data_IF_070430052276
#
_entry.id   IF_070430052276
#
_cell.length_a   1.000
_cell.length_b   1.000
_cell.length_c   1.000
_cell.angle_alpha   90.00
_cell.angle_beta   90.00
_cell.angle_gamma   90.00
#
_symmetry.space_group_name_H-M   'P 1'
#
loop_
_entity.id
_entity.type
_entity.pdbx_description
1 polymer ?
#
# COMPACT_ATOMS: atom_id res chain seq x y z
N UNK A 1 -0.34 -18.85 7.09
CA UNK A 1 0.85 -18.53 6.46
C UNK A 1 0.79 -17.18 5.33
N UNK A 2 1.68 -16.68 5.33
CA UNK A 2 2.33 -15.27 4.93
C UNK A 2 2.40 -15.49 3.03
N UNK A 3 1.57 -15.44 2.17
CA UNK A 3 1.36 -15.37 1.07
C UNK A 3 1.76 -14.25 0.38
N UNK A 4 2.74 -14.09 -0.06
CA UNK A 4 3.32 -12.33 -0.97
C UNK A 4 2.17 -13.17 -2.65
N UNK A 5 1.61 -12.10 -3.10
CA UNK A 5 0.89 -11.97 -4.09
C UNK A 5 1.93 -10.60 -5.30
N UNK A 6 2.69 -11.86 -5.32
CA UNK A 6 3.94 -10.80 -6.19
C UNK A 6 2.91 -10.25 -7.43
N UNK A 7 3.06 -8.54 -8.41
CA UNK A 7 2.66 -8.83 -9.77
C UNK A 7 3.98 -8.71 -10.57
N UNK A 8 5.15 -9.61 -10.49
CA UNK A 8 6.62 -9.14 -10.98
C UNK A 8 6.23 -10.83 -11.59
N UNK A 9 6.05 -10.90 -12.98
CA UNK A 9 6.43 -12.66 -13.75
C UNK A 9 7.78 -12.16 -14.78
N UNK A 10 8.68 -12.53 -14.59
CA UNK A 10 9.87 -11.99 -15.69
C UNK A 10 10.10 -13.26 -16.18
N UNK A 11 9.72 -13.88 -16.48
CA UNK A 11 9.63 -15.17 -17.70
C UNK A 11 9.37 -15.01 -19.22
N UNK A 12 9.29 -14.19 -19.70
CA UNK A 12 8.52 -13.92 -21.06
C UNK A 12 8.62 -12.72 -21.13
N UNK A 13 9.58 -12.11 -21.31
CA UNK A 13 9.24 -10.30 -22.32
C UNK A 13 10.79 -10.06 -22.29
N UNK A 14 10.62 -8.26 -22.18
CA UNK A 14 11.59 -7.55 -21.75
C UNK A 14 11.27 -6.54 -21.09
N UNK A 15 11.71 -5.44 -20.35
CA UNK A 15 11.75 -4.43 -19.76
C UNK A 15 11.31 -3.22 -20.96
N UNK A 16 10.16 -2.49 -20.91
CA UNK A 16 9.59 -1.93 -22.16
C UNK A 16 9.61 -0.27 -21.70
N UNK A 17 9.98 0.82 -22.20
CA UNK A 17 9.74 1.87 -21.37
C UNK A 17 8.96 2.72 -22.31
N UNK A 18 7.56 3.65 -21.87
CA UNK A 18 6.29 3.75 -22.39
C UNK A 18 6.00 4.96 -21.07
N UNK A 19 5.16 5.94 -21.89
CA UNK A 19 4.34 6.77 -21.26
C UNK A 19 3.11 7.07 -21.71
N UNK A 20 2.14 7.00 -20.87
CA UNK A 20 0.94 7.47 -20.93
C UNK A 20 -0.24 8.79 -20.88
N UNK A 21 0.82 9.39 -20.70
CA UNK A 21 0.09 10.46 -19.96
C UNK A 21 0.99 11.81 -21.34
N UNK A 22 0.57 12.35 -22.77
CA UNK A 22 1.34 13.29 -23.47
C UNK A 22 -0.09 13.84 -24.22
N UNK A 23 0.41 15.06 -24.36
CA UNK A 23 -0.28 15.93 -24.82
C UNK A 23 -0.13 16.40 -26.68
N UNK A 24 -0.80 16.88 -27.50
CA UNK A 24 -0.37 17.26 -28.35
C UNK A 24 -0.49 18.63 -29.14
N UNK A 25 -0.91 18.80 -30.37
CA UNK A 25 -1.38 20.00 -31.04
C UNK A 25 -3.04 19.63 -31.44
N UNK A 26 -3.72 18.71 -30.58
CA UNK A 26 -4.74 17.84 -30.78
C UNK A 26 -5.18 18.38 -29.47
N UNK A 27 -5.25 18.67 -28.77
CA UNK A 27 -5.81 19.44 -27.58
C UNK A 27 -4.91 20.85 -27.10
N UNK A 28 -3.60 21.26 -26.27
CA UNK A 28 -3.33 22.25 -26.11
C UNK A 28 -1.48 21.99 -25.84
N UNK A 29 -1.33 20.76 -26.19
CA UNK A 29 0.55 20.14 -26.73
C UNK A 29 0.82 21.26 -27.63
N UNK A 30 2.10 21.52 -27.55
CA UNK A 30 2.88 22.61 -28.41
C UNK A 30 3.31 21.53 -30.31
N UNK A 31 3.44 20.35 -29.85
CA UNK A 31 3.80 19.59 -30.51
C UNK A 31 2.27 18.95 -31.40
N UNK A 32 2.72 18.68 -32.92
CA UNK A 32 2.10 17.79 -33.79
C UNK A 32 2.28 16.05 -32.72
N UNK A 33 1.38 15.21 -33.12
CA UNK A 33 2.22 14.28 -33.11
C UNK A 33 2.41 12.88 -33.50
N UNK A 34 3.13 13.56 -34.89
CA UNK A 34 4.80 12.88 -35.43
C UNK A 34 5.89 13.90 -34.72
N UNK A 35 5.82 15.00 -34.25
CA UNK A 35 6.86 15.27 -33.33
C UNK A 35 7.09 14.52 -32.37
N UNK A 36 5.74 14.40 -31.64
CA UNK A 36 5.68 14.09 -30.53
C UNK A 36 6.51 12.39 -30.23
N UNK A 37 6.18 11.79 -31.31
CA UNK A 37 6.78 10.46 -31.63
C UNK A 37 8.05 10.26 -31.68
N UNK A 38 9.07 11.18 -32.52
CA UNK A 38 10.29 11.49 -32.80
C UNK A 38 10.93 11.52 -31.74
N UNK A 39 10.45 12.83 -30.86
CA UNK A 39 10.99 12.84 -29.50
C UNK A 39 11.10 11.97 -28.84
N UNK A 40 10.08 11.03 -28.38
CA UNK A 40 10.07 9.61 -27.27
C UNK A 40 11.13 8.57 -28.12
N UNK A 41 10.85 8.75 -29.36
CA UNK A 41 11.74 7.44 -29.92
C UNK A 41 13.14 8.06 -29.48
N UNK A 42 14.00 9.37 -29.93
CA UNK A 42 14.97 9.79 -29.52
C UNK A 42 15.39 9.24 -28.06
N UNK A 43 14.74 9.43 -27.35
CA UNK A 43 14.43 9.07 -25.58
C UNK A 43 14.46 8.09 -25.34
N UNK A 44 14.48 6.85 -26.26
CA UNK A 44 14.21 5.57 -26.07
C UNK A 44 13.38 4.80 -25.75
N UNK A 45 11.90 5.32 -25.82
CA UNK A 45 10.66 4.87 -25.81
C UNK A 45 10.62 3.45 -26.37
N UNK A 46 9.47 2.61 -25.93
CA UNK A 46 9.42 1.60 -26.52
C UNK A 46 7.54 2.06 -27.11
N UNK A 47 6.83 2.29 -26.24
CA UNK A 47 5.43 2.70 -25.85
C UNK A 47 5.27 3.89 -25.86
N UNK A 48 3.89 4.31 -26.23
CA UNK A 48 2.91 5.42 -26.25
C UNK A 48 1.89 5.38 -26.12
N UNK A 49 1.39 6.56 -25.15
CA UNK A 49 0.02 6.55 -25.47
C UNK A 49 -0.18 8.16 -25.40
N UNK A 50 -1.04 8.72 -26.58
CA UNK A 50 -1.42 10.07 -26.34
C UNK A 50 -2.62 9.87 -25.67
N UNK A 51 -2.60 11.26 -24.51
CA UNK A 51 -3.43 11.32 -24.14
C UNK A 51 -4.05 12.84 -24.38
N UNK A 52 -4.44 12.91 -25.45
CA UNK A 52 -5.38 14.84 -25.66
C UNK A 52 -6.29 14.59 -24.71
N UNK A 53 -6.64 16.32 -24.25
CA UNK A 53 -7.73 16.22 -23.66
C UNK A 53 -9.28 16.10 -24.54
N UNK A 54 -10.21 15.04 -23.60
CA UNK A 54 -11.15 14.86 -24.22
C UNK A 54 -11.44 14.40 -25.59
N UNK A 55 -10.40 13.80 -26.27
CA UNK A 55 -9.99 13.81 -27.67
C UNK A 55 -9.48 12.88 -28.07
N UNK A 56 -10.04 11.85 -28.04
CA UNK A 56 -9.59 10.50 -28.41
C UNK A 56 -9.00 10.64 -29.75
N UNK A 57 -8.00 9.88 -29.94
CA UNK A 57 -7.15 9.78 -31.26
C UNK A 57 -7.17 8.00 -31.45
N UNK A 58 -8.46 7.57 -32.25
CA UNK A 58 -8.48 6.31 -32.76
C UNK A 58 -7.52 5.28 -33.06
N UNK A 59 -7.44 4.19 -32.94
CA UNK A 59 -6.76 3.59 -33.85
C UNK A 59 -6.59 3.74 -35.41
N UNK A 60 -7.22 3.89 -36.02
CA UNK A 60 -7.35 4.32 -37.52
C UNK A 60 -6.26 5.54 -37.81
N UNK A 61 -6.31 6.85 -36.90
CA UNK A 61 -5.37 7.62 -37.02
C UNK A 61 -4.44 7.08 -36.65
N UNK A 62 -3.76 6.40 -35.37
CA UNK A 62 -2.31 5.87 -35.01
C UNK A 62 -1.78 5.66 -36.53
N UNK A 63 -2.17 4.71 -37.73
CA UNK A 63 -1.90 4.22 -38.45
C UNK A 63 -1.06 4.83 -39.39
N UNK A 64 -2.03 6.32 -39.07
CA UNK A 64 -0.93 7.55 -40.25
C UNK A 64 0.36 7.66 -39.86
N UNK A 65 0.67 7.43 -38.38
CA UNK A 65 2.01 8.28 -38.27
C UNK A 65 2.98 6.95 -38.42
N UNK A 66 4.36 7.28 -38.61
CA UNK A 66 5.75 6.16 -38.27
C UNK A 66 6.07 6.30 -37.11
N UNK A 67 5.86 5.54 -36.68
CA UNK A 67 6.19 4.76 -35.08
C UNK A 67 7.20 4.74 -34.56
N UNK A 68 8.21 5.02 -35.41
CA UNK A 68 9.55 4.64 -35.50
C UNK A 68 10.24 3.71 -34.20
N UNK A 69 8.76 2.54 -34.76
CA UNK A 69 9.22 1.27 -34.05
C UNK A 69 8.30 1.04 -32.85
N UNK A 70 7.85 1.80 -31.95
CA UNK A 70 7.09 2.30 -30.95
C UNK A 70 5.84 1.29 -30.73
N UNK A 71 5.13 0.53 -29.71
CA UNK A 71 3.37 0.61 -30.15
C UNK A 71 2.97 1.51 -29.85
N UNK A 72 2.32 2.41 -30.49
CA UNK A 72 1.42 3.30 -30.14
C UNK A 72 -0.17 2.47 -29.44
N UNK A 73 -0.69 3.45 -28.61
CA UNK A 73 -1.44 2.52 -27.48
C UNK A 73 -2.68 3.66 -26.94
N UNK A 74 -3.88 3.84 -28.28
CA UNK A 74 -5.04 4.57 -27.69
C UNK A 74 -4.79 4.93 -26.64
N UNK A 75 -5.41 6.30 -26.58
CA UNK A 75 -5.42 6.92 -24.82
C UNK A 75 -6.37 7.73 -24.79
N UNK A 76 -7.19 8.63 -23.77
CA UNK A 76 -7.44 10.44 -24.12
C UNK A 76 -7.54 10.68 -22.44
N UNK A 77 -7.39 11.63 -22.13
CA UNK A 77 -7.31 11.75 -21.10
C UNK A 77 -8.94 13.12 -20.83
N UNK A 78 -9.46 12.43 -19.88
CA UNK A 78 -11.27 12.91 -19.64
C UNK A 78 -11.02 13.73 -18.60
N UNK A 79 -10.82 15.22 -18.90
CA UNK A 79 -10.52 16.26 -18.01
C UNK A 79 -11.59 16.81 -17.50
N UNK A 80 -12.73 17.74 -18.26
CA UNK A 80 -13.51 18.37 -18.44
C UNK A 80 -14.32 17.75 -17.43
N UNK A 81 -14.98 19.17 -16.46
CA UNK A 81 -15.96 19.19 -15.40
C UNK A 81 -15.47 17.92 -13.71
N UNK A 82 -14.06 18.13 -13.89
CA UNK A 82 -13.32 17.22 -12.60
C UNK A 82 -12.15 16.93 -12.42
N UNK A 83 -11.50 16.08 -11.80
CA UNK A 83 -10.49 15.18 -11.55
C UNK A 83 -10.30 14.62 -12.73
N UNK A 84 -8.99 14.85 -13.49
CA UNK A 84 -8.55 14.08 -14.99
C UNK A 84 -8.74 12.83 -14.88
N UNK A 85 -8.87 12.06 -15.65
CA UNK A 85 -9.12 10.59 -15.47
C UNK A 85 -8.49 9.68 -16.75
N UNK A 86 -6.77 9.40 -17.15
CA UNK A 86 -6.63 8.30 -18.48
C UNK A 86 -7.28 7.14 -18.76
N UNK A 87 -7.85 7.22 -19.79
CA UNK A 87 -8.90 6.13 -20.23
C UNK A 87 -7.62 5.31 -21.31
N UNK A 88 -6.81 4.61 -20.85
CA UNK A 88 -6.07 3.78 -21.70
C UNK A 88 -6.51 2.46 -22.77
N UNK A 89 -6.26 2.28 -23.69
CA UNK A 89 -6.48 0.98 -24.47
C UNK A 89 -7.94 1.27 -25.48
N UNK A 90 -8.04 2.26 -24.89
CA UNK A 90 -9.88 3.33 -25.35
C UNK A 90 -9.83 2.83 -26.87
N UNK A 91 -11.37 2.45 -26.99
CA UNK A 91 -11.42 2.08 -28.69
C UNK A 91 -12.97 2.62 -28.77
N UNK A 92 -13.28 3.32 -27.28
CA UNK A 92 -14.89 4.47 -27.34
C UNK A 92 -14.62 5.57 -26.98
N UNK A 93 -15.00 6.62 -27.18
CA UNK A 93 -15.07 7.89 -26.36
C UNK A 93 -16.23 7.84 -25.28
N UNK A 94 -15.62 8.52 -24.88
CA UNK A 94 -16.44 8.17 -23.20
C UNK A 94 -16.45 9.89 -22.77
N UNK A 95 -17.64 10.51 -22.70
CA UNK A 95 -17.64 11.88 -22.98
C UNK A 95 -16.95 12.20 -20.89
N UNK A 96 -16.99 13.32 -21.14
CA UNK A 96 -16.93 14.26 -19.54
C UNK A 96 -18.09 13.84 -18.92
N UNK A 97 -17.76 13.44 -17.25
CA UNK A 97 -19.29 13.61 -16.65
C UNK A 97 -18.51 13.92 -15.54
N UNK A 98 -19.34 15.44 -14.64
CA UNK A 98 -18.95 15.84 -13.63
C UNK A 98 -19.22 14.35 -12.13
N UNK A 99 -19.70 13.29 -12.43
CA UNK A 99 -19.72 12.45 -11.36
C UNK A 99 -18.52 11.89 -11.77
N UNK A 100 -17.60 11.54 -11.64
CA UNK A 100 -16.04 11.02 -12.43
C UNK A 100 -16.42 9.31 -11.61
N UNK A 101 -17.25 8.55 -11.23
CA UNK A 101 -17.48 7.75 -11.05
C UNK A 101 -18.45 7.16 -12.07
N UNK A 102 -19.01 7.84 -12.74
CA UNK A 102 -20.22 7.69 -13.41
C UNK A 102 -18.98 7.17 -14.93
N UNK A 103 -18.00 8.43 -14.88
CA UNK A 103 -16.79 7.69 -16.46
C UNK A 103 -16.06 6.14 -15.68
N UNK A 104 -15.88 6.29 -14.47
CA UNK A 104 -15.46 4.98 -14.24
C UNK A 104 -15.87 4.06 -14.55
N UNK A 105 -16.81 3.98 -13.80
CA UNK A 105 -17.95 2.50 -14.34
C UNK A 105 -18.57 2.13 -15.92
N UNK A 106 -18.44 3.10 -16.91
CA UNK A 106 -18.65 3.35 -18.22
C UNK A 106 -17.38 2.59 -18.81
N UNK A 107 -15.95 3.25 -18.29
CA UNK A 107 -14.84 2.69 -18.34
C UNK A 107 -14.60 0.80 -17.89
N UNK A 108 -15.00 0.43 -16.92
CA UNK A 108 -14.68 -0.78 -16.35
C UNK A 108 -16.42 -1.48 -16.83
N UNK A 109 -17.28 -1.01 -17.15
CA UNK A 109 -18.78 -1.75 -18.13
C UNK A 109 -17.69 -2.36 -19.70
N UNK A 110 -17.23 -1.35 -20.63
CA UNK A 110 -16.26 -2.02 -21.27
C UNK A 110 -15.76 -2.46 -21.19
N UNK A 111 -14.35 -2.54 -20.33
CA UNK A 111 -13.48 -3.42 -19.88
C UNK A 111 -14.16 -5.03 -19.17
N UNK A 112 -15.14 -5.29 -18.74
CA UNK A 112 -15.73 -6.56 -18.58
C UNK A 112 -16.37 -7.26 -20.08
N UNK A 113 -16.36 -6.53 -20.84
CA UNK A 113 -17.20 -6.77 -22.41
C UNK A 113 -15.88 -6.73 -22.97
N UNK A 114 -14.90 -6.50 -23.04
CA UNK A 114 -13.87 -6.65 -24.47
C UNK A 114 -12.83 -7.11 -23.68
N UNK A 115 -12.06 -7.07 -22.27
CA UNK A 115 -11.05 -7.13 -21.65
C UNK A 115 -10.01 -6.45 -22.00
N UNK A 116 -10.75 -4.55 -22.49
CA UNK A 116 -9.91 -3.98 -22.91
C UNK A 116 -10.13 -2.47 -21.98
N UNK A 117 -9.04 -1.25 -22.40
CA UNK A 117 -9.41 0.01 -21.71
C UNK A 117 -9.46 -0.56 -19.87
N UNK A 118 -8.32 0.45 -19.69
CA UNK A 118 -8.19 0.99 -17.95
C UNK A 118 -8.43 2.58 -17.75
N UNK A 119 -8.61 2.74 -16.43
CA UNK A 119 -8.50 3.93 -16.28
C UNK A 119 -7.04 4.94 -14.82
N UNK A 120 -6.75 5.27 -15.14
CA UNK A 120 -5.78 6.24 -13.88
C UNK A 120 -6.57 7.31 -14.00
N UNK A 121 -6.24 7.91 -12.51
CA UNK A 121 -6.64 9.07 -12.01
C UNK A 121 -5.39 9.77 -11.57
N UNK A 122 -5.13 10.93 -12.32
CA UNK A 122 -4.50 11.69 -12.75
C UNK A 122 -3.83 13.00 -11.84
N UNK A 123 -2.71 12.96 -11.66
CA UNK A 123 -1.81 14.02 -10.54
C UNK A 123 -3.11 14.50 -9.57
N UNK A 124 -2.81 13.70 -9.06
CA UNK A 124 -4.04 13.61 -7.52
C UNK A 124 -3.72 14.96 -6.98
N UNK A 125 -2.28 15.52 -6.38
CA UNK A 125 -1.54 16.33 -5.69
C UNK A 125 -1.69 17.50 -6.55
N UNK A 126 -1.72 18.14 -7.52
CA UNK A 126 -1.97 19.24 -8.26
C UNK A 126 -2.51 20.33 -7.41
N UNK A 127 -2.35 21.25 -7.99
CA UNK A 127 -3.01 22.54 -7.29
C UNK A 127 -2.22 22.85 -6.08
N UNK A 128 -2.27 24.68 -6.04
CA UNK A 128 -1.94 24.92 -4.70
C UNK A 128 -1.90 24.08 -3.73
N UNK A 129 -3.40 23.40 -3.16
CA UNK A 129 -3.99 22.54 -2.13
C UNK A 129 -3.34 21.31 -1.90
N UNK A 130 -2.64 21.11 -3.24
CA UNK A 130 -2.31 19.45 -3.02
C UNK A 130 -3.42 18.28 -3.22
N UNK A 131 -4.53 19.10 -4.34
CA UNK A 131 -5.89 18.27 -3.75
C UNK A 131 -6.95 18.10 -5.42
N UNK A 132 -6.36 18.26 -6.43
CA UNK A 132 -6.63 17.92 -8.08
C UNK A 132 -8.08 16.60 -7.46
N UNK A 133 -7.41 15.82 -6.83
CA UNK A 133 -8.30 14.92 -6.84
C UNK A 133 -8.35 14.63 -4.93
N UNK A 134 -9.37 14.53 -4.06
CA UNK A 134 -9.26 14.49 -2.83
C UNK A 134 -8.60 12.76 -2.51
N UNK A 135 -8.08 12.37 -1.54
CA UNK A 135 -7.67 11.30 -1.01
C UNK A 135 -9.63 10.41 -0.57
N UNK A 136 -10.28 11.18 -0.27
CA UNK A 136 -11.81 10.92 0.27
C UNK A 136 -12.70 10.48 -1.08
N UNK A 137 -12.22 11.03 -2.18
CA UNK A 137 -12.51 10.73 -3.76
C UNK A 137 -11.90 9.35 -4.15
N UNK A 138 -10.67 9.21 -3.55
CA UNK A 138 -9.82 8.01 -4.47
C UNK A 138 -9.96 6.70 -3.59
N UNK A 139 -10.43 7.25 -2.05
CA UNK A 139 -11.24 5.92 -1.47
C UNK A 139 -12.41 5.63 -1.82
N UNK A 140 -13.57 6.44 -2.38
CA UNK A 140 -14.53 6.19 -2.49
C UNK A 140 -15.14 5.60 -3.90
N UNK A 141 -13.90 5.97 -4.94
CA UNK A 141 -14.49 5.47 -6.52
C UNK A 141 -13.84 4.43 -6.07
N UNK A 142 -14.75 3.07 -7.31
CA UNK A 142 -14.22 2.14 -8.12
C UNK A 142 -13.97 2.05 -9.35
N UNK A 143 -13.22 1.25 -9.97
CA UNK A 143 -12.71 0.63 -11.66
C UNK A 143 -11.85 1.59 -11.97
N UNK A 144 -10.85 2.14 -10.96
CA UNK A 144 -9.65 2.49 -11.39
C UNK A 144 -8.50 1.28 -11.14
N UNK A 145 -7.93 1.52 -12.40
CA UNK A 145 -6.41 0.32 -11.87
C UNK A 145 -5.16 1.27 -11.62
N UNK A 146 -5.19 2.39 -11.53
CA UNK A 146 -4.22 2.73 -10.22
C UNK A 146 -4.01 4.41 -10.67
N UNK A 147 -3.22 4.93 -9.78
CA UNK A 147 -2.73 6.67 -9.84
C UNK A 147 -1.96 7.23 -10.24
N UNK A 148 -1.23 8.14 -10.69
CA UNK A 148 -0.12 8.89 -11.26
C UNK A 148 0.68 9.18 -9.73
N UNK A 149 1.84 8.52 -9.37
CA UNK A 149 2.24 8.74 -8.29
C UNK A 149 3.32 9.62 -8.58
N UNK A 150 3.60 10.19 -10.04
CA UNK A 150 4.33 10.78 -10.36
C UNK A 150 4.33 11.37 -11.44
N UNK A 151 4.15 13.11 -11.45
CA UNK A 151 3.62 13.75 -12.58
C UNK A 151 4.39 14.46 -13.14
N UNK A 152 5.23 15.12 -14.43
CA UNK A 152 6.47 15.24 -14.65
C UNK A 152 6.69 17.29 -14.66
N UNK A 153 4.95 17.36 -15.46
CA UNK A 153 4.48 18.75 -15.63
C UNK A 153 4.34 19.61 -14.41
N UNK A 154 3.85 18.59 -13.70
CA UNK A 154 3.24 19.34 -12.08
C UNK A 154 4.32 20.15 -11.31
N UNK A 155 6.29 19.52 -11.44
CA UNK A 155 7.39 20.24 -11.11
C UNK A 155 7.68 21.80 -11.42
N UNK A 156 6.37 22.11 -12.78
CA UNK A 156 6.56 23.47 -12.99
C UNK A 156 5.65 24.24 -12.41
N UNK A 157 4.49 23.45 -12.27
CA UNK A 157 3.06 23.81 -11.92
C UNK A 157 2.49 23.93 -10.15
N UNK A 158 1.71 24.51 -9.80
CA UNK A 158 1.36 24.56 -8.26
C UNK A 158 1.39 23.34 -8.05
N UNK A 159 1.50 22.82 -6.85
CA UNK A 159 1.02 21.33 -6.17
C UNK A 159 2.61 20.73 -5.57
N UNK A 160 2.13 19.32 -6.22
CA UNK A 160 3.34 18.23 -5.69
C UNK A 160 3.28 17.54 -7.04
N UNK A 161 4.02 17.53 -7.94
CA UNK A 161 4.65 15.80 -8.40
C UNK A 161 4.48 14.82 -8.07
N UNK A 162 4.15 14.43 -6.74
CA UNK A 162 4.38 13.26 -6.19
C UNK A 162 2.78 12.85 -5.38
N UNK A 163 2.75 12.05 -5.52
CA UNK A 163 1.22 12.02 -4.84
C UNK A 163 1.83 10.20 -4.29
N UNK A 164 2.79 9.73 -3.49
CA UNK A 164 3.06 8.68 -2.61
C UNK A 164 2.29 8.56 -1.56
N UNK A 165 1.79 9.43 -0.76
CA UNK A 165 0.87 9.78 0.20
C UNK A 165 -0.13 9.21 0.20
N UNK A 166 -1.03 9.46 -0.67
CA UNK A 166 -1.95 8.66 -1.15
C UNK A 166 -2.09 7.97 -2.03
N UNK A 167 -0.91 7.07 -2.44
CA UNK A 167 -0.83 5.60 -2.43
C UNK A 167 -0.46 4.78 -1.24
N UNK A 168 0.07 5.11 -0.41
CA UNK A 168 -0.42 4.52 0.32
C UNK A 168 -0.73 4.31 1.40
N UNK A 169 -1.69 5.47 1.93
CA UNK A 169 -2.86 5.69 2.08
C UNK A 169 -3.97 4.68 1.58
N UNK A 170 -4.18 4.26 0.17
CA UNK A 170 -4.75 3.58 -0.67
C UNK A 170 -4.44 2.23 -0.60
N UNK A 171 -3.08 1.65 -0.64
CA UNK A 171 -2.93 0.17 -0.05
C UNK A 171 -3.15 0.00 1.20
N UNK A 172 -2.96 1.23 2.09
CA UNK A 172 -3.02 0.70 3.82
C UNK A 172 -4.49 0.68 3.99
N UNK A 173 -5.68 0.72 3.20
CA UNK A 173 -7.08 0.24 3.00
C UNK A 173 -7.24 -0.52 2.37
N UNK A 174 -6.30 -1.34 2.22
CA UNK A 174 -6.82 -2.60 1.04
C UNK A 174 -7.12 -2.67 -0.66
N UNK A 175 -6.86 -1.17 -0.85
CA UNK A 175 -7.31 -1.10 -2.38
C UNK A 175 -6.13 -1.33 -2.97
N UNK A 176 -6.34 -2.37 -4.31
CA UNK A 176 -5.44 -2.94 -4.70
C UNK A 176 -5.01 -2.05 -6.53
N UNK A 177 -4.28 -0.91 -5.92
CA UNK A 177 -4.37 0.28 -7.15
C UNK A 177 -3.00 0.49 -7.22
N UNK A 178 -2.25 0.33 -8.47
CA UNK A 178 -0.71 0.82 -8.97
C UNK A 178 -0.19 2.02 -8.84
N UNK A 179 0.99 2.17 -9.14
CA UNK A 179 1.72 3.61 -9.48
C UNK A 179 1.90 3.51 -10.58
N UNK A 180 1.41 4.80 -11.43
CA UNK A 180 2.24 5.40 -12.33
C UNK A 180 2.90 6.66 -12.44
N UNK A 181 4.24 6.66 -12.91
CA UNK A 181 4.78 8.11 -13.73
C UNK A 181 4.72 8.17 -15.35
N UNK A 182 4.09 9.91 -15.50
CA UNK A 182 4.45 9.95 -16.98
C UNK A 182 4.69 11.60 -16.46
N UNK A 183 5.12 11.82 -17.59
CA UNK A 183 5.55 13.20 -18.64
C UNK A 183 4.16 14.68 -18.26
N UNK A 184 3.23 13.68 -18.34
CA UNK A 184 2.53 15.26 -18.92
C UNK A 184 2.72 16.35 -19.99
N UNK A 185 3.27 15.90 -20.59
CA UNK A 185 4.19 16.69 -21.74
C UNK A 185 3.39 17.32 -22.51
N UNK A 186 3.64 18.78 -22.76
CA UNK A 186 2.93 19.82 -23.51
C UNK A 186 3.69 20.48 -24.42
N UNK A 187 5.32 21.01 -23.87
CA UNK A 187 5.77 21.98 -23.95
C UNK A 187 7.30 21.37 -24.16
N UNK A 188 8.48 22.12 -24.90
CA UNK A 188 9.97 21.54 -24.82
C UNK A 188 10.19 21.67 -23.20
N UNK A 189 10.88 20.74 -22.51
CA UNK A 189 11.53 19.70 -21.27
C UNK A 189 10.50 19.21 -20.67
N UNK A 190 9.15 19.03 -20.90
CA UNK A 190 8.25 18.10 -20.22
C UNK A 190 8.87 17.00 -20.42
N UNK A 191 9.33 16.54 -21.99
CA UNK A 191 9.26 15.14 -22.08
C UNK A 191 10.76 14.34 -21.23
N UNK A 192 10.53 13.18 -20.77
CA UNK A 192 11.11 11.99 -20.27
C UNK A 192 11.91 12.93 -18.79
N UNK A 193 10.35 13.26 -18.12
CA UNK A 193 10.83 13.04 -16.87
C UNK A 193 10.05 12.00 -16.10
N UNK A 194 9.42 11.53 -16.23
CA UNK A 194 8.89 10.09 -15.81
C UNK A 194 8.33 9.20 -16.50
N UNK A 195 8.61 7.76 -16.56
CA UNK A 195 8.14 6.86 -17.28
C UNK A 195 7.51 5.62 -16.67
N UNK A 196 7.02 4.66 -17.44
CA UNK A 196 6.80 3.11 -16.95
C UNK A 196 7.81 2.52 -17.67
N UNK A 197 7.79 1.89 -16.99
CA UNK A 197 8.64 0.15 -17.19
C UNK A 197 8.35 -1.09 -17.35
N UNK A 198 7.55 -1.78 -18.38
CA UNK A 198 6.74 -2.99 -18.38
C UNK A 198 7.13 -4.17 -18.77
N UNK A 199 7.50 -5.16 -18.27
CA UNK A 199 8.06 -6.45 -18.51
C UNK A 199 7.05 -7.41 -19.51
N UNK A 200 7.02 -6.90 -20.63
CA UNK A 200 6.29 -7.47 -21.71
C UNK A 200 6.76 -8.29 -23.34
N UNK A 201 6.26 -9.14 -24.04
CA UNK A 201 6.32 -8.68 -25.28
C UNK A 201 6.37 -7.96 -25.90
N UNK A 202 7.18 -6.99 -27.15
CA UNK A 202 6.71 -5.64 -27.28
C UNK A 202 5.74 -5.63 -28.83
N UNK A 203 4.53 -5.76 -28.15
CA UNK A 203 3.22 -5.66 -28.61
C UNK A 203 2.27 -5.43 -27.56
N UNK A 204 1.39 -4.46 -28.19
CA UNK A 204 -0.10 -3.45 -27.77
C UNK A 204 -0.32 -4.71 -26.57
N UNK A 205 -1.10 -5.85 -26.86
CA UNK A 205 -1.50 -6.74 -25.93
C UNK A 205 -0.79 -7.38 -24.76
N UNK A 206 0.50 -7.73 -24.92
CA UNK A 206 1.27 -7.98 -24.06
C UNK A 206 1.28 -6.68 -23.51
N UNK A 207 2.22 -5.61 -23.37
CA UNK A 207 1.86 -4.43 -22.80
C UNK A 207 0.42 -3.82 -21.59
N UNK A 208 -0.55 -4.05 -22.71
CA UNK A 208 -1.78 -3.76 -21.81
C UNK A 208 -1.73 -4.51 -20.55
N UNK A 209 -1.38 -6.04 -20.54
CA UNK A 209 -2.09 -7.47 -19.81
C UNK A 209 -0.81 -7.26 -18.84
N UNK A 210 0.39 -6.68 -19.30
CA UNK A 210 1.28 -6.60 -17.49
C UNK A 210 0.95 -5.75 -17.27
N UNK A 211 0.23 -4.55 -17.57
CA UNK A 211 -0.15 -3.70 -16.83
C UNK A 211 -0.96 -3.76 -15.67
N UNK A 212 -2.25 -4.18 -16.31
CA UNK A 212 -3.20 -4.87 -15.91
C UNK A 212 -2.79 -5.66 -14.20
N UNK A 213 -1.97 -6.15 -14.84
CA UNK A 213 -1.24 -7.44 -13.64
C UNK A 213 -0.10 -6.43 -12.82
N UNK A 214 0.03 -5.48 -13.20
CA UNK A 214 1.15 -4.56 -12.53
C UNK A 214 2.53 -5.31 -12.56
N UNK A 215 2.81 -6.09 -13.70
CA UNK A 215 3.77 -6.17 -14.35
C UNK A 215 5.06 -5.28 -14.90
N UNK A 216 5.16 -4.18 -13.61
CA UNK A 216 6.02 -2.50 -14.25
C UNK A 216 6.37 -1.93 -12.78
N UNK A 217 7.09 -1.06 -13.51
CA UNK A 217 7.80 -0.55 -12.21
C UNK A 217 7.96 1.28 -13.08
N UNK A 218 7.82 2.23 -11.96
CA UNK A 218 7.76 3.65 -12.39
C UNK A 218 9.53 4.13 -12.26
N UNK A 219 9.95 4.59 -12.85
CA UNK A 219 10.97 5.48 -13.08
C UNK A 219 11.32 6.73 -13.10
N UNK A 220 12.27 7.84 -13.06
CA UNK A 220 12.80 8.78 -13.60
C UNK A 220 14.15 8.88 -13.57
N UNK A 221 15.10 7.61 -14.19
CA UNK A 221 16.34 7.41 -14.28
C UNK A 221 16.80 6.12 -13.60
N UNK A 222 16.51 5.64 -12.57
CA UNK A 222 16.73 4.84 -11.89
C UNK A 222 16.23 2.81 -12.95
N UNK A 223 17.45 2.44 -12.69
CA UNK A 223 17.09 0.96 -13.65
C UNK A 223 17.09 -0.03 -13.01
N UNK A 224 15.94 -0.51 -12.72
CA UNK A 224 15.76 -2.48 -11.88
C UNK A 224 15.76 -3.52 -12.74
N UNK A 225 17.02 -4.07 -12.54
CA UNK A 225 16.94 -5.04 -13.38
C UNK A 225 16.67 -6.45 -12.91
N UNK A 226 16.44 -6.53 -11.63
CA UNK A 226 15.33 -8.02 -11.18
C UNK A 226 14.73 -7.75 -9.93
N UNK A 227 13.79 -8.45 -10.05
CA UNK A 227 12.63 -8.50 -8.58
C UNK A 227 12.01 -9.68 -9.00
N UNK A 228 11.83 -10.27 -7.47
CA UNK A 228 11.58 -11.45 -6.98
C UNK A 228 10.72 -11.71 -5.71
N UNK A 229 10.44 -12.76 -5.36
CA UNK A 229 9.58 -13.14 -4.93
C UNK A 229 9.22 -14.91 -4.39
N UNK A 230 9.79 -15.21 -3.18
CA UNK A 230 9.70 -16.94 -3.19
C UNK A 230 8.50 -17.15 -2.20
N UNK A 231 7.94 -16.13 -1.90
CA UNK A 231 7.16 -16.14 -0.60
C UNK A 231 7.31 -15.97 0.73
N UNK A 232 8.29 -16.00 0.75
CA UNK A 232 8.71 -15.38 1.96
C UNK A 232 10.22 -14.12 2.14
N UNK A 233 10.84 -14.28 1.26
CA UNK A 233 11.60 -12.54 0.84
C UNK A 233 11.25 -12.53 -0.55
N UNK A 234 11.73 -10.95 -0.59
CA UNK A 234 11.61 -10.20 -2.19
C UNK A 234 12.70 -9.89 -1.86
N UNK A 235 13.76 -10.05 -3.27
CA UNK A 235 14.76 -9.85 -3.77
C UNK A 235 14.77 -8.83 -4.71
N UNK A 236 15.42 -7.54 -4.58
CA UNK A 236 15.28 -6.47 -6.18
C UNK A 236 16.96 -5.90 -6.34
N UNK A 237 17.36 -5.84 -7.36
CA UNK A 237 18.78 -5.39 -7.74
C UNK A 237 18.09 -4.34 -8.92
N UNK A 238 18.69 -3.36 -8.80
CA UNK A 238 19.11 -2.08 -9.40
C UNK A 238 20.56 -2.14 -10.52
N UNK A 239 20.55 -1.36 -11.56
CA UNK A 239 21.71 -0.87 -12.10
C UNK A 239 22.39 0.17 -11.62
N UNK A 240 21.92 1.42 -11.12
CA UNK A 240 22.47 2.36 -10.94
C UNK A 240 22.01 3.01 -9.30
N UNK A 241 21.17 2.43 -8.47
CA UNK A 241 20.75 2.77 -7.36
C UNK A 241 21.64 2.86 -6.35
N UNK A 242 22.16 3.96 -5.31
CA UNK A 242 22.50 4.12 -4.56
C UNK A 242 22.13 3.91 -2.98
N UNK A 243 21.02 3.83 -2.95
CA UNK A 243 19.64 3.73 -1.83
C UNK A 243 18.31 3.11 -1.83
N UNK A 244 18.02 2.12 -1.52
CA UNK A 244 16.95 1.37 -1.52
C UNK A 244 16.41 1.45 -0.59
N UNK A 245 15.29 1.67 -0.30
CA UNK A 245 14.30 1.31 1.08
C UNK A 245 13.30 0.38 0.89
N UNK A 246 12.34 -0.43 1.57
CA UNK A 246 11.48 -0.98 1.50
C UNK A 246 10.33 -0.46 2.36
N UNK A 247 9.33 -0.23 1.64
CA UNK A 247 8.01 0.40 2.03
C UNK A 247 6.97 -0.49 2.61
N UNK A 248 6.01 -0.19 3.34
CA UNK A 248 4.95 -1.36 3.98
C UNK A 248 4.23 0.03 4.77
N UNK A 249 3.14 -0.58 5.14
CA UNK A 249 1.79 0.55 5.69
C UNK A 249 2.01 1.59 5.73
N UNK A 250 1.07 2.59 5.19
CA UNK A 250 1.26 4.04 5.69
C UNK A 250 2.67 4.64 5.09
N UNK A 251 3.08 3.91 4.24
CA UNK A 251 4.72 4.29 4.04
C UNK A 251 5.79 4.11 5.02
N UNK A 252 6.22 3.40 5.81
CA UNK A 252 6.69 3.04 6.98
C UNK A 252 8.14 2.42 6.17
N UNK A 253 9.09 2.93 6.37
CA UNK A 253 10.61 2.30 5.80
C UNK A 253 10.60 1.07 6.78
N UNK A 254 10.60 0.00 6.93
CA UNK A 254 10.83 -1.38 7.16
C UNK A 254 12.67 -1.14 7.40
N UNK A 255 13.10 -1.24 5.79
CA UNK A 255 14.52 -1.61 5.93
C UNK A 255 15.03 -0.68 4.91
N UNK A 256 16.04 0.27 4.92
CA UNK A 256 17.27 0.91 4.45
C UNK A 256 18.30 0.39 3.96
N UNK A 257 18.81 0.49 2.44
CA UNK A 257 20.16 0.11 2.12
C UNK A 257 21.17 0.95 1.43
N UNK A 258 22.56 1.15 2.07
CA UNK A 258 22.92 2.11 0.75
C UNK A 258 23.78 0.67 -0.10
N UNK A 259 23.54 1.13 -1.51
CA UNK A 259 23.94 0.32 -2.83
C UNK A 259 22.76 -0.03 -3.43
N UNK A 260 23.11 -0.70 -4.26
CA UNK A 260 22.11 -1.09 -5.68
C UNK A 260 20.92 -2.42 -5.47
N UNK A 261 21.40 -3.05 -4.81
CA UNK A 261 20.48 -4.19 -4.18
C UNK A 261 19.71 -4.14 -2.71
N UNK A 262 18.83 -4.76 -2.44
CA UNK A 262 18.06 -5.28 -0.79
C UNK A 262 16.99 -6.58 -1.10
N UNK A 263 17.61 -7.15 -0.15
CA UNK A 263 17.01 -9.20 -0.02
C UNK A 263 16.02 -8.09 1.21
N UNK A 264 14.65 -8.70 1.31
CA UNK A 264 13.83 -8.43 2.75
C UNK A 264 12.93 -9.85 2.87
N UNK A 265 12.95 -9.93 4.14
CA UNK A 265 11.81 -10.85 4.68
C UNK A 265 11.02 -10.50 4.87
N UNK A 266 9.55 -10.71 4.21
CA UNK A 266 8.59 -10.55 4.62
C UNK A 266 8.02 -10.45 6.02
N UNK A 267 7.52 -8.83 6.46
CA UNK A 267 7.43 -8.30 7.79
C UNK A 267 6.11 -9.43 8.12
N UNK A 268 5.66 -9.94 9.39
CA UNK A 268 4.45 -10.72 9.86
C UNK A 268 3.48 -9.22 9.42
N UNK A 269 3.50 -8.13 9.70
CA UNK A 269 2.43 -7.30 9.92
C UNK A 269 2.34 -6.37 8.38
N UNK A 270 3.47 -6.46 8.29
CA UNK A 270 2.95 -5.94 6.09
C UNK A 270 1.57 -6.40 5.32
N UNK A 271 1.26 -5.63 5.55
CA UNK A 271 -0.39 -5.40 4.06
C UNK A 271 0.52 -5.50 3.03
N UNK A 272 1.27 -4.53 2.35
CA UNK A 272 1.98 -4.54 0.90
C UNK A 272 3.58 -4.48 1.48
N UNK A 273 4.48 -4.56 0.27
CA UNK A 273 5.57 -4.32 0.27
C UNK A 273 5.87 -3.59 -1.09
N UNK A 274 7.08 -2.67 -0.94
CA UNK A 274 7.09 -1.90 -2.71
C UNK A 274 8.40 -1.28 -2.13
N UNK A 275 9.30 -0.86 -3.23
CA UNK A 275 10.27 -0.61 -3.02
C UNK A 275 10.44 1.01 -3.39
N UNK A 276 11.27 2.10 -2.90
CA UNK A 276 11.84 3.50 -3.36
C UNK A 276 13.05 3.11 -3.35
N UNK A 277 13.58 3.75 -4.59
CA UNK A 277 15.17 3.63 -5.18
C UNK A 277 15.83 4.72 -5.35
N UNK A 278 16.79 5.24 -5.47
CA UNK A 278 17.04 6.85 -5.49
C UNK A 278 18.84 6.74 -5.94
N UNK A 279 18.92 7.20 -6.88
CA UNK A 279 20.26 7.45 -7.54
C UNK A 279 20.78 8.85 -7.57
N UNK A 280 21.62 8.99 -8.37
CA UNK A 280 22.33 10.47 -8.29
C UNK A 280 21.05 11.29 -9.21
N UNK A 281 21.49 12.58 -8.63
CA UNK A 281 20.75 13.74 -9.74
C UNK A 281 19.33 13.53 -8.97
N UNK A 282 19.37 13.20 -7.81
CA UNK A 282 17.33 13.04 -7.70
C UNK A 282 16.64 12.31 -8.23
N UNK A 283 17.59 10.86 -9.73
CA UNK A 283 16.37 10.09 -9.63
C UNK A 283 16.21 8.96 -8.87
N UNK A 284 14.98 8.34 -9.54
CA UNK A 284 14.01 7.79 -8.37
C UNK A 284 13.67 6.05 -9.05
N UNK A 285 13.26 5.42 -8.69
CA UNK A 285 12.41 4.16 -9.40
C UNK A 285 11.09 3.81 -7.56
N UNK A 286 10.20 3.58 -8.58
CA UNK A 286 9.05 2.84 -7.48
C UNK A 286 8.69 1.83 -7.89
N UNK A 287 8.50 0.74 -7.63
CA UNK A 287 8.25 -0.79 -7.94
C UNK A 287 6.76 -0.83 -7.56
N UNK A 288 5.97 -1.76 -8.48
CA UNK A 288 4.33 -2.03 -7.59
C UNK A 288 4.57 -2.50 -6.39
N UNK A 289 3.22 -2.61 -5.89
CA UNK A 289 3.38 -3.15 -4.11
C UNK A 289 3.01 -4.94 -4.57
N UNK A 290 4.06 -5.58 -3.55
CA UNK A 290 3.62 -7.02 -3.86
C UNK A 290 3.10 -6.74 -2.56
N UNK A 291 1.35 -7.60 -3.19
CA UNK A 291 0.59 -7.30 -1.56
C UNK A 291 0.78 -8.84 -0.41
N UNK A 292 0.88 -8.71 0.83
CA UNK A 292 0.80 -9.42 1.45
C UNK A 292 -0.25 -10.22 2.31
N UNK A 293 -0.81 -11.47 1.64
CA UNK A 293 -1.95 -11.88 2.21
C UNK A 293 -2.16 -12.71 3.04
N UNK A 294 -2.23 -12.83 4.54
CA UNK A 294 -2.86 -14.13 5.04
C UNK A 294 -3.58 -14.97 4.65
N UNK A 295 -2.91 -16.15 4.27
CA UNK A 295 -3.68 -17.25 4.23
C UNK A 295 -3.80 -18.12 5.27
N UNK A 296 -4.28 -17.24 6.63
CA UNK A 296 -5.13 -17.84 7.99
C UNK A 296 -6.23 -17.53 7.38
N UNK A 297 -7.19 -18.78 6.70
CA UNK A 297 -8.72 -18.72 7.11
C UNK A 297 -9.25 -17.83 7.54
N UNK A 298 -10.00 -16.82 7.70
CA UNK A 298 -10.63 -15.82 8.51
C UNK A 298 -11.34 -15.82 9.55
N UNK A 299 -10.96 -17.24 9.88
CA UNK A 299 -11.65 -17.54 10.98
C UNK A 299 -10.36 -17.98 12.55
N UNK A 300 -8.60 -17.81 12.17
CA UNK A 300 -8.01 -17.67 13.16
C UNK A 300 -6.98 -17.13 13.66
N UNK A 301 -7.11 -15.77 13.34
CA UNK A 301 -6.14 -14.70 14.13
C UNK A 301 -6.78 -14.96 15.82
N UNK A 302 -6.06 -16.22 16.16
CA UNK A 302 -6.70 -16.44 17.84
C UNK A 302 -6.27 -15.00 18.62
N UNK A 303 -6.34 -14.02 18.22
CA UNK A 303 -6.62 -12.84 19.13
C UNK A 303 -7.78 -12.94 20.48
N UNK A 304 -7.13 -13.00 21.60
CA UNK A 304 -7.94 -12.70 22.36
C UNK A 304 -8.79 -11.67 22.37
N UNK A 305 -10.17 -12.15 22.12
CA UNK A 305 -11.25 -10.91 21.19
C UNK A 305 -11.97 -10.08 22.16
N UNK A 306 -13.09 -10.95 23.51
CA UNK A 306 -13.04 -10.24 24.30
C UNK A 306 -12.73 -10.05 25.83
N UNK A 307 -12.62 -8.91 26.15
CA UNK A 307 -12.28 -8.74 27.89
C UNK A 307 -12.92 -7.93 28.83
N UNK A 308 -12.75 -8.28 29.72
CA UNK A 308 -13.25 -7.28 30.98
C UNK A 308 -12.18 -6.86 31.61
N UNK A 309 -12.62 -5.41 31.25
CA UNK A 309 -11.31 -3.90 31.66
C UNK A 309 -11.83 -3.33 32.93
N UNK A 310 -10.72 -2.72 33.73
CA UNK A 310 -11.16 -2.08 35.18
C UNK A 310 -11.26 -0.56 34.77
N UNK A 311 -11.70 0.36 35.79
CA UNK A 311 -11.40 1.66 35.39
C UNK A 311 -10.28 1.83 35.87
N UNK A 312 -9.47 2.76 35.21
CA UNK A 312 -8.25 3.64 35.38
C UNK A 312 -7.94 3.54 36.95
N UNK A 313 -6.55 3.08 37.37
CA UNK A 313 -6.38 2.83 39.01
C UNK A 313 -5.11 3.81 39.04
N UNK A 314 -5.26 4.06 40.26
CA UNK A 314 -4.17 4.85 40.81
C UNK A 314 -3.44 4.48 41.52
N UNK A 315 -2.53 3.67 40.83
CA UNK A 315 -1.44 2.90 41.16
C UNK A 315 -0.31 3.01 40.79
N UNK A 316 0.67 3.82 41.25
CA UNK A 316 1.91 4.19 41.15
C UNK A 316 3.02 2.90 40.03
N UNK A 317 2.51 1.89 40.46
CA UNK A 317 3.84 0.91 39.92
C UNK A 317 2.79 -0.28 39.66
N UNK A 318 3.30 -1.48 38.80
CA UNK A 318 3.11 -2.55 38.29
C UNK A 318 2.92 -3.46 39.62
N UNK A 319 4.73 -3.25 40.48
CA UNK A 319 4.56 -4.48 41.51
C UNK A 319 3.21 -4.64 42.47
N UNK A 320 2.55 -3.50 42.49
CA UNK A 320 1.64 -3.25 43.51
C UNK A 320 0.52 -4.44 42.83
N UNK A 321 0.37 -4.50 41.43
CA UNK A 321 -0.86 -5.28 41.07
C UNK A 321 -1.33 -7.03 41.62
N UNK A 322 -1.60 -7.33 41.46
CA UNK A 322 -2.49 -8.74 41.63
C UNK A 322 -3.25 -9.12 40.81
N UNK A 323 -3.29 -10.48 40.33
CA UNK A 323 -4.96 -10.87 39.58
C UNK A 323 -6.34 -11.39 40.14
N UNK A 324 -5.86 -11.42 41.90
CA UNK A 324 -6.96 -10.97 42.87
C UNK A 324 -7.70 -9.93 42.67
N UNK A 325 -7.09 -8.90 42.55
CA UNK A 325 -7.26 -7.33 42.50
C UNK A 325 -7.72 -6.97 41.13
N UNK A 326 -7.69 -7.78 39.99
CA UNK A 326 -8.09 -7.56 38.44
C UNK A 326 -9.41 -8.49 38.57
N UNK A 327 -9.67 -9.75 38.94
CA UNK A 327 -10.68 -9.83 39.00
C UNK A 327 -11.80 -9.46 39.74
N UNK A 328 -11.54 -8.51 41.29
CA UNK A 328 -12.76 -8.03 41.42
C UNK A 328 -12.91 -6.29 40.65
N UNK A 329 -11.91 -6.35 40.15
CA UNK A 329 -12.02 -4.52 39.73
C UNK A 329 -12.28 -4.63 38.17
N UNK A 330 -11.88 -5.69 37.17
CA UNK A 330 -12.63 -5.59 35.73
C UNK A 330 -14.15 -5.81 35.76
N UNK A 331 -14.56 -5.11 35.03
CA UNK A 331 -15.97 -5.41 35.39
C UNK A 331 -16.89 -4.79 34.05
N UNK A 332 -16.52 -4.10 33.01
CA UNK A 332 -16.60 -3.27 31.89
C UNK A 332 -16.05 -4.30 30.62
N UNK A 333 -17.02 -4.65 29.62
CA UNK A 333 -16.52 -5.31 28.64
C UNK A 333 -16.03 -4.84 27.31
N UNK A 334 -14.56 -5.28 26.78
CA UNK A 334 -14.23 -4.31 25.88
C UNK A 334 -13.88 -5.88 25.23
N UNK A 335 -13.96 -5.15 23.56
CA UNK A 335 -13.54 -6.00 22.35
C UNK A 335 -12.05 -5.46 21.73
N UNK A 336 -11.13 -6.10 21.55
CA UNK A 336 -9.58 -6.10 20.30
C UNK A 336 -10.84 -5.53 19.07
N UNK A 337 -10.32 -4.93 17.97
CA UNK A 337 -10.63 -4.16 16.79
C UNK A 337 -10.58 -5.75 16.11
N UNK A 338 -11.52 -5.51 15.42
CA UNK A 338 -12.15 -6.46 14.16
C UNK A 338 -11.47 -6.84 13.12
N UNK A 339 -11.18 -7.96 12.95
CA UNK A 339 -10.80 -8.81 11.52
C UNK A 339 -10.80 -7.49 10.17
N UNK A 340 -9.58 -7.33 9.91
CA UNK A 340 -10.11 -6.69 8.41
C UNK A 340 -9.68 -4.69 8.52
N UNK A 341 -9.61 -4.84 9.96
CA UNK A 341 -8.96 -3.20 9.93
C UNK A 341 -7.44 -3.08 10.14
N UNK A 342 -6.89 -2.06 10.44
CA UNK A 342 -5.03 -1.70 10.62
C UNK A 342 -4.32 -2.47 11.84
N UNK A 343 -5.81 -2.26 12.91
CA UNK A 343 -5.65 -2.54 14.54
C UNK A 343 -6.35 -3.60 14.65
N UNK A 344 -6.06 -4.87 13.55
CA UNK A 344 -6.92 -5.86 14.03
C UNK A 344 -6.55 -6.79 15.55
N UNK A 345 -7.07 -6.95 15.96
CA UNK A 345 -6.85 -7.87 17.44
C UNK A 345 -6.12 -6.86 18.73
N UNK A 346 -6.03 -5.22 18.30
CA UNK A 346 -6.15 -4.34 19.26
C UNK A 346 -6.90 -4.22 20.37
N UNK A 347 -6.69 -4.14 21.58
CA UNK A 347 -7.32 -3.33 22.78
C UNK A 347 -6.99 -2.03 23.27
N UNK A 348 -7.79 -1.60 22.51
CA UNK A 348 -7.80 0.29 22.78
C UNK A 348 -8.06 0.66 24.19
N UNK A 349 -7.27 1.10 24.94
CA UNK A 349 -7.65 1.34 26.73
C UNK A 349 -8.08 2.92 26.76
N UNK A 350 -7.34 4.12 25.79
CA UNK A 350 -7.72 5.62 25.69
C UNK A 350 -9.07 5.92 26.21
N UNK A 351 -9.85 5.13 26.14
CA UNK A 351 -11.02 6.06 26.30
C UNK A 351 -11.52 5.65 27.83
N UNK A 352 -10.48 4.52 28.91
CA UNK A 352 -10.60 4.43 29.96
C UNK A 352 -9.56 5.04 30.82
N UNK A 353 -8.15 5.16 30.28
CA UNK A 353 -7.61 5.97 30.05
C UNK A 353 -7.63 7.45 30.45
N UNK A 354 -8.00 7.73 29.59
CA UNK A 354 -8.22 9.57 29.03
C UNK A 354 -6.99 10.29 29.28
N UNK A 355 -5.94 9.30 28.42
CA UNK A 355 -4.40 9.77 28.70
C UNK A 355 -3.86 10.34 29.69
N UNK A 356 -4.78 9.36 31.09
CA UNK A 356 -4.10 10.14 32.39
C UNK A 356 -3.36 8.67 32.87
N UNK A 357 -2.34 9.22 33.68
CA UNK A 357 -1.31 7.89 34.72
C UNK A 357 -2.37 6.77 35.42
N UNK A 358 -1.43 6.21 35.39
CA UNK A 358 -2.13 4.87 36.16
C UNK A 358 -2.38 3.32 35.62
N UNK A 359 -3.04 2.06 36.07
CA UNK A 359 -2.67 0.96 36.11
C UNK A 359 -4.57 0.73 35.18
N UNK A 360 -4.66 -0.04 34.37
CA UNK A 360 -5.47 -0.97 34.14
C UNK A 360 -5.73 -2.09 34.06
N UNK A 361 -6.63 -3.03 34.65
CA UNK A 361 -6.40 -4.67 34.47
C UNK A 361 -7.18 -4.71 33.32
N UNK A 362 -6.84 -6.03 32.31
CA UNK A 362 -7.50 -6.38 31.32
C UNK A 362 -7.70 -7.79 32.18
N UNK A 363 -8.81 -8.45 32.54
CA UNK A 363 -8.96 -10.31 32.22
C UNK A 363 -9.62 -10.71 31.01
N UNK A 364 -9.37 -12.04 30.38
CA UNK A 364 -9.94 -12.74 29.38
C UNK A 364 -10.03 -14.06 30.03
N UNK A 365 -11.18 -15.35 29.59
CA UNK A 365 -11.23 -16.66 30.09
C UNK A 365 -10.54 -16.96 28.07
N UNK A 366 -10.11 -17.63 28.12
CA UNK A 366 -9.29 -18.80 27.00
C UNK A 366 -9.66 -19.60 27.69
N UNK A 367 -9.85 -20.82 26.06
CA UNK A 367 -10.40 -22.01 26.30
C UNK A 367 -9.40 -23.04 25.48
N UNK A 368 -8.84 -24.33 26.06
CA UNK A 368 -8.34 -25.11 25.45
C UNK A 368 -8.80 -26.64 25.29
N UNK A 369 -8.59 -27.42 24.13
CA UNK A 369 -8.76 -28.70 24.08
C UNK A 369 -8.36 -29.53 25.34
N UNK A 370 -7.21 -29.53 25.25
CA UNK A 370 -6.20 -30.21 25.86
C UNK A 370 -4.98 -29.21 26.87
N UNK A 371 -4.49 -30.07 27.85
CA UNK A 371 -3.29 -29.54 28.75
C UNK A 371 -1.81 -29.62 27.43
N UNK A 372 -1.38 -28.49 27.10
CA UNK A 372 -0.48 -28.02 26.46
C UNK A 372 0.44 -27.44 26.30
N UNK A 373 2.02 -27.25 25.95
CA UNK A 373 2.56 -25.71 25.98
C UNK A 373 2.25 -25.21 25.30
N UNK A 374 1.79 -23.56 25.56
CA UNK A 374 1.66 -22.62 24.59
C UNK A 374 2.95 -21.60 24.31
N UNK A 375 2.22 -20.96 23.58
CA UNK A 375 3.27 -19.72 23.03
C UNK A 375 1.88 -18.59 22.97
N UNK A 376 2.16 -17.47 24.25
CA UNK A 376 1.49 -16.01 24.41
C UNK A 376 2.48 -15.13 23.35
N UNK A 377 1.89 -14.47 22.49
CA UNK A 377 1.75 -13.68 22.15
C UNK A 377 1.59 -12.09 22.39
N UNK A 378 2.18 -11.05 22.85
CA UNK A 378 2.06 -9.66 22.98
C UNK A 378 2.38 -8.96 22.39
N UNK A 379 2.04 -7.59 21.91
CA UNK A 379 2.48 -6.38 21.92
C UNK A 379 1.71 -5.09 22.59
N UNK A 380 2.60 -4.47 23.51
CA UNK A 380 2.21 -3.18 23.93
C UNK A 380 3.00 -2.34 24.10
N UNK A 381 2.53 -0.81 24.34
CA UNK A 381 3.04 0.69 24.29
C UNK A 381 3.38 1.09 25.35
N UNK A 382 2.84 0.36 26.52
CA UNK A 382 3.04 0.57 28.14
C UNK A 382 3.23 -0.81 28.81
N UNK A 383 4.12 -0.40 29.76
CA UNK A 383 5.04 -1.55 30.61
C UNK A 383 3.81 -2.53 31.19
N UNK A 384 3.60 -3.75 31.37
CA UNK A 384 2.76 -4.90 31.49
C UNK A 384 3.15 -5.87 32.18
N UNK A 385 2.31 -6.09 33.12
CA UNK A 385 2.66 -7.53 33.87
C UNK A 385 1.80 -8.73 33.75
N UNK A 386 1.79 -10.04 33.67
CA UNK A 386 0.79 -10.37 32.79
C UNK A 386 0.76 -12.23 33.42
N UNK A 387 -0.21 -12.48 34.03
CA UNK A 387 -0.48 -13.89 34.85
C UNK A 387 -1.61 -14.56 34.07
N UNK A 388 -0.81 -16.07 34.01
CA UNK A 388 -2.17 -16.76 33.19
C UNK A 388 -2.43 -18.33 34.11
N UNK A 389 -3.41 -18.34 34.99
CA UNK A 389 -4.33 -19.12 35.84
C UNK A 389 -3.31 -18.53 37.76
N UNK A 390 -3.39 -17.72 37.27
CA UNK A 390 -2.62 -17.05 38.58
C UNK A 390 -0.92 -16.63 38.91
N UNK A 391 -0.46 -17.53 38.00
CA UNK A 391 1.10 -17.34 37.39
C UNK A 391 1.21 -16.14 37.11
N UNK A 392 2.42 -15.77 37.18
CA UNK A 392 3.24 -14.61 36.36
C UNK A 392 3.94 -15.26 35.25
N UNK A 393 3.58 -14.92 34.17
CA UNK A 393 4.23 -15.16 33.22
C UNK A 393 4.90 -14.95 32.17
N UNK A 394 4.87 -13.39 32.65
CA UNK A 394 5.78 -12.20 31.70
C UNK A 394 5.38 -10.75 32.88
N UNK A 395 6.82 -10.04 32.86
CA UNK A 395 6.64 -8.71 32.82
C UNK A 395 7.49 -7.96 31.76
N UNK A 396 6.95 -6.80 31.47
CA UNK A 396 7.33 -6.20 30.39
C UNK A 396 7.88 -4.61 30.78
N UNK A 397 8.36 -3.95 30.59
CA UNK A 397 9.04 -2.43 30.44
C UNK A 397 8.28 -1.38 29.56
N UNK A 398 7.47 -1.88 28.67
CA UNK A 398 6.98 -1.41 27.76
C UNK A 398 7.79 -1.10 26.30
N UNK A 399 7.07 -1.14 25.40
CA UNK A 399 7.29 0.00 24.16
C UNK A 399 6.67 0.69 23.63
N UNK A 400 7.26 1.31 22.07
CA UNK A 400 6.39 2.29 21.68
C UNK A 400 7.15 2.52 20.39
N UNK A 401 5.93 2.22 19.50
CA UNK A 401 4.78 1.51 19.46
C UNK A 401 4.09 0.15 19.96
N UNK A 402 3.30 -0.43 20.12
CA UNK A 402 2.54 -1.32 20.67
C UNK A 402 2.40 -1.97 18.86
N UNK A 403 3.73 -3.22 18.79
CA UNK A 403 3.97 -3.86 17.67
C UNK A 403 3.66 -5.46 18.01
N UNK A 404 2.35 -6.20 17.18
CA UNK A 404 2.03 -7.25 17.18
C UNK A 404 2.90 -8.43 16.97
N UNK A 405 2.83 -9.31 18.04
CA UNK A 405 3.55 -10.73 18.18
C UNK A 405 5.40 -10.33 18.44
N UNK A 406 5.42 -8.95 19.35
CA UNK A 406 6.71 -8.50 18.95
C UNK A 406 7.66 -9.00 19.98
N UNK A 407 6.34 -9.96 21.48
CA UNK A 407 7.01 -10.10 22.67
C UNK A 407 6.54 -11.59 22.21
N UNK A 408 7.03 -12.85 22.54
CA UNK A 408 6.77 -14.42 22.47
C UNK A 408 7.50 -14.34 23.74
N UNK A 409 6.16 -15.16 24.60
CA UNK A 409 6.68 -15.70 26.24
C UNK A 409 6.13 -17.60 26.38
N UNK A 410 6.67 -18.30 25.95
CA UNK A 410 6.22 -19.85 26.34
C UNK A 410 5.52 -19.90 27.94
N UNK A 411 4.10 -20.92 27.63
CA UNK A 411 3.90 -20.88 29.31
C UNK A 411 3.43 -22.04 28.82
N UNK A 412 2.55 -22.87 29.61
CA UNK A 412 1.53 -24.00 29.79
C UNK A 412 0.12 -23.75 29.93
N UNK A 413 -1.28 -24.41 29.04
CA UNK A 413 -2.43 -24.34 29.17
C UNK A 413 -2.58 -25.35 29.51
N UNK A 414 -3.88 -25.50 30.82
CA UNK A 414 -4.85 -26.79 31.12
C UNK A 414 -5.56 -26.79 29.85
N UNK A 415 -6.96 -27.77 29.86
CA UNK A 415 -7.55 -28.34 29.35
C UNK A 415 -8.69 -27.40 29.54
N UNK A 416 -9.60 -26.94 28.95
CA UNK A 416 -10.94 -25.95 29.54
C UNK A 416 -10.42 -24.51 29.83
N UNK A 417 -10.90 -24.29 30.67
CA UNK A 417 -10.68 -22.77 30.66
C UNK A 417 -9.08 -22.14 31.79
N UNK A 418 -8.86 -21.14 30.67
CA UNK A 418 -7.61 -20.93 31.66
C UNK A 418 -7.83 -19.11 31.74
N UNK A 419 -7.50 -18.85 32.48
CA UNK A 419 -7.52 -17.25 32.79
C UNK A 419 -6.36 -16.36 32.58
N UNK A 420 -6.08 -15.43 31.41
CA UNK A 420 -5.43 -14.46 31.70
C UNK A 420 -5.95 -13.44 31.99
N UNK A 421 -4.99 -12.68 32.71
CA UNK A 421 -4.63 -11.26 33.57
C UNK A 421 -3.95 -10.67 33.02
N UNK A 422 -3.98 -9.30 32.65
CA UNK A 422 -3.02 -8.51 31.96
C UNK A 422 -2.92 -7.43 33.02
N UNK A 423 -1.71 -6.50 33.89
CA UNK A 423 -2.12 -4.76 34.47
C UNK A 423 -1.34 -4.58 33.56
N UNK A 424 -1.65 -3.42 33.04
CA UNK A 424 -1.52 -2.57 31.99
C UNK A 424 -0.91 -1.27 32.43
N UNK A 425 0.08 -0.39 32.08
CA UNK A 425 0.67 0.89 32.79
C UNK A 425 0.39 1.57 31.46
N UNK A 426 -0.64 2.66 31.91
CA UNK A 426 -1.03 3.87 31.00
C UNK A 426 0.78 3.93 30.23
N UNK A 427 1.96 4.13 31.14
CA UNK A 427 2.88 4.88 30.87
C UNK A 427 2.89 6.76 30.68
N UNK A 428 2.38 6.97 32.01
CA UNK A 428 2.22 8.51 32.28
C UNK A 428 1.01 8.90 31.31
N UNK A 429 -0.07 8.14 30.76
CA UNK A 429 -1.62 8.11 29.84
C UNK A 429 -0.82 8.54 28.61
N UNK A 430 0.32 7.89 27.96
CA UNK A 430 0.88 8.19 26.82
C UNK A 430 0.74 6.61 25.61
N UNK A 431 0.18 5.44 26.77
CA UNK A 431 0.77 4.36 26.02
C UNK A 431 -1.40 4.28 25.66
N UNK A 432 -1.45 3.28 24.57
CA UNK A 432 -2.65 3.34 24.35
C UNK A 432 -3.35 1.49 23.66
N UNK A 433 -2.33 0.62 24.42
CA UNK A 433 -3.23 -0.49 24.15
C UNK A 433 -2.38 -1.83 24.13
N UNK A 434 -3.02 -2.82 23.99
CA UNK A 434 -2.23 -4.30 23.57
C UNK A 434 -2.81 -4.80 23.01
N UNK A 435 -2.01 -5.91 22.03
CA UNK A 435 -2.39 -6.91 21.50
C UNK A 435 -1.55 -8.35 21.63
N UNK A 436 -2.88 -9.08 22.13
CA UNK A 436 -2.74 -10.51 22.64
C UNK A 436 -3.11 -11.88 22.12
N UNK A 437 -2.61 -12.83 21.90
CA UNK A 437 -3.20 -13.73 21.25
C UNK A 437 -2.46 -15.22 22.24
N UNK A 438 -3.08 -16.31 22.37
CA UNK A 438 -2.25 -17.31 23.25
C UNK A 438 -2.53 -18.62 22.12
N UNK A 439 -1.44 -19.53 21.55
CA UNK A 439 -1.54 -20.66 20.90
C UNK A 439 -0.73 -21.60 21.16
N UNK A 440 -1.45 -23.43 21.41
CA UNK A 440 -0.84 -24.15 21.39
C UNK A 440 0.34 -24.74 20.65
N UNK A 441 1.37 -24.84 20.98
CA UNK A 441 2.13 -26.03 20.53
C UNK A 441 1.95 -26.75 19.82
N UNK A 442 1.39 -27.09 18.13
CA UNK A 442 1.09 -28.69 17.99
C UNK A 442 2.49 -29.07 17.82
#
# INVERSE_FOLDING_TARGET
MLIADSPYNLEKGNWLKGNFHIHTTRSDGVFSPQEVINKYAELGHDFLSFSDHDNLMTEKEYQMFDSKGMVLIPGVEISANGPHILYIDSEKEIFPDCTRQNVLNKIQEFFNQTGRGFAVVNHPDWQHEFNHCSIEQLIEWTGYLGIEIYNGVIGRLDGSQYALNKWDLLLSKGKKVWGFANDDSHRPGDHGLGWNVVFAEKNRKSIVESIIKGNFYCSTGVIIRHIECDGKKIHLETENARKIAAIQNVGKRSQVVYGNSISVEIPPDAQYVRFECWAEAEQMAWTQPIFIELKETLGELDYVSQWQISELLDISNLDYTSPQDALKLAKQKINCQPAGTILAGFVDTREVSNAQPGIIYLVSDVYFESDSKALLFLGYDGPVRVWLNEKEVFYGPGTNPAIRDQTKVYTQVKKGKNQLVIAFDTNGGKAWGIFCRLKSER
#
